data_IF_974032190131
#
_entry.id   IF_974032190131
#
_cell.length_a   1.000
_cell.length_b   1.000
_cell.length_c   1.000
_cell.angle_alpha   90.00
_cell.angle_beta   90.00
_cell.angle_gamma   90.00
#
_symmetry.space_group_name_H-M   'P 1'
#
loop_
_entity.id
_entity.type
_entity.pdbx_description
1 polymer ?
#
# COMPACT_ATOMS: atom_id res chain seq x y z
N UNK A 1 -30.09 -15.23 -26.88
CA UNK A 1 -29.85 -14.83 -25.89
C UNK A 1 -28.47 -16.13 -25.19
N UNK A 2 -27.57 -16.07 -25.34
CA UNK A 2 -26.50 -16.55 -25.02
C UNK A 2 -26.09 -16.33 -23.39
N UNK A 3 -26.58 -17.17 -22.76
CA UNK A 3 -26.13 -17.20 -21.15
C UNK A 3 -24.45 -17.00 -21.13
N UNK A 4 -24.07 -16.51 -20.56
CA UNK A 4 -21.99 -16.60 -20.19
C UNK A 4 -21.67 -17.67 -20.07
N UNK A 5 -21.12 -18.57 -20.82
CA UNK A 5 -20.42 -19.60 -20.34
C UNK A 5 -19.26 -19.52 -19.18
N UNK A 6 -19.30 -19.76 -18.05
CA UNK A 6 -18.58 -19.46 -16.99
C UNK A 6 -17.76 -21.26 -17.16
N UNK A 7 -16.29 -20.78 -18.25
CA UNK A 7 -15.27 -21.74 -17.85
C UNK A 7 -14.83 -21.50 -16.77
N UNK A 8 -14.35 -22.82 -16.55
CA UNK A 8 -13.43 -23.21 -14.89
C UNK A 8 -12.37 -23.11 -15.70
N UNK A 9 -11.32 -21.66 -15.14
CA UNK A 9 -10.14 -21.79 -15.23
C UNK A 9 -9.32 -22.39 -14.39
N UNK A 10 -8.54 -23.02 -14.76
CA UNK A 10 -7.72 -23.45 -13.31
C UNK A 10 -6.02 -23.14 -13.92
N UNK A 11 -5.42 -22.06 -12.79
CA UNK A 11 -4.27 -21.93 -13.19
C UNK A 11 -3.09 -21.87 -11.97
N UNK A 12 -1.50 -21.89 -11.62
CA UNK A 12 -1.33 -22.15 -10.86
C UNK A 12 -0.41 -20.81 -10.20
N UNK A 13 -1.02 -20.57 -8.96
CA UNK A 13 0.04 -19.43 -8.52
C UNK A 13 1.44 -20.11 -7.95
N UNK A 14 2.51 -19.53 -7.85
CA UNK A 14 3.69 -19.71 -8.02
C UNK A 14 4.06 -19.35 -6.64
N UNK A 15 3.65 -18.02 -6.04
CA UNK A 15 3.78 -17.53 -4.41
C UNK A 15 4.66 -16.84 -4.68
N UNK A 16 5.25 -15.69 -3.63
CA UNK A 16 5.93 -14.98 -3.83
C UNK A 16 7.41 -15.31 -3.70
N UNK A 17 7.92 -16.43 -2.96
CA UNK A 17 8.99 -16.48 -2.66
C UNK A 17 9.35 -16.64 -4.23
N UNK A 18 8.80 -17.67 -4.91
CA UNK A 18 9.08 -17.94 -6.48
C UNK A 18 9.11 -17.16 -7.34
N UNK A 19 8.45 -15.66 -7.26
CA UNK A 19 9.08 -14.69 -8.02
C UNK A 19 10.09 -13.99 -7.30
N UNK A 20 10.40 -14.07 -6.04
CA UNK A 20 11.68 -13.72 -5.93
C UNK A 20 12.84 -14.13 -6.08
N UNK A 21 13.07 -15.76 -6.40
CA UNK A 21 13.47 -16.64 -6.88
C UNK A 21 13.92 -16.20 -8.44
N UNK A 22 12.86 -16.29 -8.82
CA UNK A 22 13.06 -16.04 -10.56
C UNK A 22 13.90 -14.31 -10.72
N UNK A 23 13.36 -13.15 -10.17
CA UNK A 23 14.17 -11.67 -9.90
C UNK A 23 15.66 -11.46 -9.98
N UNK A 24 16.04 -13.07 -8.68
CA UNK A 24 17.19 -13.56 -8.35
C UNK A 24 18.10 -14.11 -9.75
N UNK A 25 17.42 -15.14 -9.99
CA UNK A 25 18.16 -16.23 -10.86
C UNK A 25 18.73 -15.36 -12.17
N UNK A 26 17.87 -13.99 -12.48
CA UNK A 26 18.80 -13.49 -13.27
C UNK A 26 19.60 -12.62 -13.44
N UNK A 27 20.20 -12.83 -11.96
CA UNK A 27 21.39 -12.01 -11.11
C UNK A 27 20.88 -10.76 -10.97
N UNK A 28 20.07 -10.19 -10.91
CA UNK A 28 19.21 -9.09 -10.20
C UNK A 28 19.77 -8.56 -8.92
N UNK A 29 20.51 -7.83 -8.59
CA UNK A 29 20.59 -7.12 -6.82
C UNK A 29 20.09 -6.24 -5.82
N UNK A 30 18.84 -5.77 -6.81
CA UNK A 30 18.19 -4.55 -6.29
C UNK A 30 17.69 -4.95 -5.36
N UNK A 31 17.27 -4.39 -4.17
CA UNK A 31 15.80 -4.05 -3.59
C UNK A 31 14.73 -4.62 -3.98
N UNK A 32 13.97 -6.24 -3.50
CA UNK A 32 12.87 -6.42 -4.18
C UNK A 32 11.46 -6.09 -3.17
N UNK A 33 10.79 -5.41 -3.61
CA UNK A 33 9.45 -4.58 -2.94
C UNK A 33 8.41 -5.70 -3.11
N UNK A 34 7.83 -6.33 -2.17
CA UNK A 34 6.83 -7.40 -2.38
C UNK A 34 5.73 -7.34 -1.38
N UNK A 35 4.59 -7.05 -1.99
CA UNK A 35 3.33 -6.98 -1.94
C UNK A 35 2.67 -8.27 -0.87
N UNK A 36 1.90 -7.42 0.24
CA UNK A 36 0.94 -8.56 1.09
C UNK A 36 -0.33 -9.16 0.21
N UNK A 37 -1.04 -9.61 1.12
CA UNK A 37 -1.81 -10.29 0.38
C UNK A 37 -3.57 -8.99 0.58
N UNK A 38 -4.26 -9.77 0.22
CA UNK A 38 -5.31 -8.93 0.25
C UNK A 38 -4.84 -7.54 -0.01
N UNK A 39 -4.98 -7.33 -1.61
CA UNK A 39 -4.38 -6.48 -2.67
C UNK A 39 -3.15 -5.28 -1.98
N UNK A 40 -1.87 -6.07 -1.30
CA UNK A 40 -1.06 -5.70 -0.75
C UNK A 40 -1.51 -5.56 0.81
N UNK A 41 -2.23 -5.55 1.47
CA UNK A 41 -2.64 -4.69 2.59
C UNK A 41 -2.01 -5.72 3.78
N UNK A 42 -2.62 -7.18 3.91
CA UNK A 42 -1.73 -8.06 5.12
C UNK A 42 -0.51 -8.64 4.67
N UNK A 43 0.24 -8.09 5.66
CA UNK A 43 1.90 -8.71 5.90
C UNK A 43 1.87 -9.66 6.79
N UNK A 44 0.88 -10.61 7.55
CA UNK A 44 0.79 -11.16 8.93
C UNK A 44 0.95 -12.40 8.69
N UNK A 45 1.21 -12.82 7.08
CA UNK A 45 1.21 -14.20 6.49
C UNK A 45 3.11 -14.78 6.93
N UNK A 46 3.55 -13.37 6.59
CA UNK A 46 5.11 -13.19 6.92
C UNK A 46 5.30 -13.83 8.33
N UNK A 47 4.88 -13.59 9.09
CA UNK A 47 4.32 -13.89 10.70
C UNK A 47 3.99 -15.14 10.82
N UNK A 48 3.23 -15.67 10.37
CA UNK A 48 2.65 -17.06 10.38
C UNK A 48 3.26 -18.07 9.20
N UNK A 49 4.70 -17.43 9.26
CA UNK A 49 5.73 -19.17 8.91
C UNK A 49 6.04 -18.38 7.26
N UNK A 50 5.40 -17.67 6.50
CA UNK A 50 5.65 -17.56 5.07
C UNK A 50 6.70 -16.65 4.93
N UNK A 51 7.88 -17.15 5.42
CA UNK A 51 8.85 -15.64 5.33
C UNK A 51 9.09 -16.07 3.77
N UNK A 52 10.12 -14.98 3.96
CA UNK A 52 10.77 -14.52 2.25
C UNK A 52 12.16 -14.73 2.18
N UNK A 53 12.74 -15.24 1.76
CA UNK A 53 14.32 -15.25 1.74
C UNK A 53 14.64 -14.61 0.04
N UNK A 54 15.45 -13.91 0.56
CA UNK A 54 16.37 -12.76 -0.35
C UNK A 54 17.15 -13.43 -1.44
N UNK A 55 17.76 -14.79 -1.57
CA UNK A 55 18.68 -15.12 -1.84
C UNK A 55 19.94 -14.68 -2.48
N UNK A 56 20.56 -13.69 -1.45
CA UNK A 56 21.71 -12.99 -1.38
C UNK A 56 21.44 -11.78 -2.58
N UNK A 57 20.53 -11.21 -2.70
CA UNK A 57 20.23 -9.78 -3.33
C UNK A 57 20.78 -8.95 -1.95
N UNK A 58 20.13 -7.39 -2.36
CA UNK A 58 20.32 -6.62 -1.67
C UNK A 58 19.40 -6.12 -0.15
N UNK A 59 18.44 -6.99 -0.28
CA UNK A 59 17.21 -7.41 0.18
C UNK A 59 15.96 -7.05 0.42
N UNK A 60 14.67 -7.31 0.85
CA UNK A 60 13.57 -7.50 0.68
C UNK A 60 12.81 -6.60 1.61
N UNK A 61 12.00 -5.80 1.20
CA UNK A 61 11.12 -4.76 1.69
C UNK A 61 9.48 -5.24 1.68
N UNK A 62 8.82 -5.15 2.45
CA UNK A 62 7.56 -5.68 2.62
C UNK A 62 6.71 -4.34 2.10
N UNK A 63 5.91 -4.66 1.29
CA UNK A 63 4.05 -3.48 1.00
C UNK A 63 3.41 -3.58 1.51
N UNK A 64 2.68 -3.07 2.11
CA UNK A 64 1.16 -2.55 2.21
C UNK A 64 0.92 -1.22 1.87
N UNK A 65 -0.95 -1.64 1.56
CA UNK A 65 -1.62 -0.96 0.76
C UNK A 65 -2.02 -0.32 1.74
N UNK A 66 -2.46 0.99 2.02
CA UNK A 66 -3.98 1.32 3.16
C UNK A 66 -4.53 2.40 2.65
N UNK A 67 -5.96 2.13 3.24
CA UNK A 67 -7.29 2.84 2.95
C UNK A 67 -8.15 2.69 3.83
N UNK A 68 -8.72 3.36 3.66
CA UNK A 68 -9.69 3.56 5.04
C UNK A 68 -11.62 2.98 4.89
N UNK A 69 -11.48 1.86 3.38
CA UNK A 69 -12.35 0.80 3.41
C UNK A 69 -12.06 -0.10 3.94
N UNK A 70 -10.06 -0.35 4.11
CA UNK A 70 -9.71 -1.59 4.93
C UNK A 70 -9.70 -1.48 6.12
N UNK A 71 -9.24 -2.66 7.07
CA UNK A 71 -9.89 -2.76 8.57
C UNK A 71 -8.64 -2.04 9.16
N UNK A 72 -9.25 -0.51 9.93
CA UNK A 72 -8.91 0.50 10.59
C UNK A 72 -7.99 0.20 11.48
N UNK A 73 -7.84 -0.57 12.62
CA UNK A 73 -7.51 -0.69 13.61
C UNK A 73 -6.95 -2.26 14.16
N UNK A 74 -6.17 -2.50 12.75
CA UNK A 74 -5.47 -3.94 12.80
C UNK A 74 -3.77 -3.94 12.12
N UNK A 75 -3.43 -2.55 12.26
CA UNK A 75 -1.94 -2.05 11.52
C UNK A 75 -1.50 -2.82 12.55
N UNK A 76 -1.33 -2.82 14.12
CA UNK A 76 -0.23 -3.37 14.71
C UNK A 76 -0.27 -5.20 14.15
N UNK A 77 -1.26 -5.56 14.12
CA UNK A 77 -1.32 -7.12 13.52
C UNK A 77 -1.34 -7.76 12.14
N UNK A 78 -1.72 -6.75 11.59
CA UNK A 78 -1.08 -6.68 10.04
C UNK A 78 -0.34 -6.62 9.16
N UNK A 79 0.41 -5.51 9.88
CA UNK A 79 1.45 -4.29 9.22
C UNK A 79 2.63 -4.80 10.52
N UNK A 80 2.84 -3.86 11.32
CA UNK A 80 3.64 -3.72 12.20
C UNK A 80 4.42 -5.11 12.90
N UNK A 81 3.31 -6.45 13.03
CA UNK A 81 3.62 -7.82 13.44
C UNK A 81 4.66 -8.41 12.75
N UNK A 82 5.70 -7.56 11.90
CA UNK A 82 6.89 -7.86 11.12
C UNK A 82 7.92 -6.79 11.03
N UNK A 83 7.65 -5.50 11.75
CA UNK A 83 8.82 -4.51 11.53
C UNK A 83 9.71 -4.75 12.24
N UNK A 84 10.32 -5.87 12.84
CA UNK A 84 11.68 -5.44 13.01
C UNK A 84 12.18 -6.74 12.83
N UNK A 85 11.73 -7.34 11.23
CA UNK A 85 12.64 -8.29 10.67
C UNK A 85 12.77 -7.74 9.36
N UNK A 86 11.55 -7.12 9.03
CA UNK A 86 11.68 -6.22 7.52
C UNK A 86 11.44 -5.22 7.39
N UNK A 87 12.19 -4.15 6.41
CA UNK A 87 11.92 -3.07 6.28
C UNK A 87 10.49 -2.73 5.58
N UNK A 88 9.53 -1.47 6.14
CA UNK A 88 7.98 -1.87 5.26
C UNK A 88 8.02 -0.91 4.44
N UNK A 89 7.44 -0.66 3.11
CA UNK A 89 7.26 0.50 2.54
C UNK A 89 5.38 0.72 2.57
N UNK A 90 4.78 1.72 2.76
CA UNK A 90 3.68 2.16 2.47
C UNK A 90 3.31 2.37 1.21
N UNK A 91 3.29 1.13 -0.09
CA UNK A 91 3.34 1.73 -1.24
C UNK A 91 2.23 2.15 -1.82
N UNK A 92 1.11 2.17 -0.99
CA UNK A 92 0.31 2.62 -1.44
C UNK A 92 -0.74 3.30 -0.31
N UNK A 93 -1.68 4.57 -0.15
CA UNK A 93 -2.77 4.65 0.45
C UNK A 93 -2.98 6.64 -0.07
N UNK A 94 -3.81 6.58 0.52
CA UNK A 94 -4.94 7.39 0.07
C UNK A 94 -6.43 7.55 1.32
N UNK A 95 -6.84 8.98 0.46
CA UNK A 95 -8.43 9.29 1.01
C UNK A 95 -9.20 10.02 0.26
N UNK A 96 -10.81 9.54 -0.39
CA UNK A 96 -11.16 10.16 -1.39
C UNK A 96 -12.09 11.67 -1.02
N UNK A 97 -11.90 12.02 0.51
CA UNK A 97 -12.10 12.37 1.21
C UNK A 97 -14.39 12.45 1.22
N UNK A 98 -14.90 13.76 1.68
CA UNK A 98 -15.97 12.95 2.07
C UNK A 98 -17.44 12.65 1.07
N UNK A 99 -18.25 11.94 1.68
CA UNK A 99 -19.37 11.76 0.56
C UNK A 99 -19.16 10.64 -0.93
N UNK A 100 -17.65 10.34 -0.77
CA UNK A 100 -17.32 10.14 -2.56
C UNK A 100 -17.52 8.10 -1.82
N UNK A 101 -18.68 7.65 -2.77
CA UNK A 101 -18.63 6.02 -2.58
C UNK A 101 -17.69 5.65 -3.35
N UNK A 102 -16.58 4.94 -2.73
CA UNK A 102 -15.32 3.93 -3.37
C UNK A 102 -15.96 2.70 -4.09
N UNK A 103 -15.93 2.03 -4.55
CA UNK A 103 -15.89 0.60 -5.16
C UNK A 103 -15.99 -0.66 -3.78
N UNK A 104 -14.67 -0.77 -3.63
CA UNK A 104 -14.40 -1.12 -2.57
C UNK A 104 -15.24 -1.23 -1.42
N UNK A 105 -15.99 -0.35 -1.01
CA UNK A 105 -16.65 0.16 0.37
C UNK A 105 -16.78 1.43 0.87
N UNK A 106 -17.54 1.57 2.25
CA UNK A 106 -17.24 2.84 2.45
C UNK A 106 -16.27 3.28 3.35
N UNK A 107 -15.37 4.27 3.00
CA UNK A 107 -15.07 5.31 3.77
C UNK A 107 -14.76 4.88 5.45
N UNK A 108 -14.46 4.67 6.22
CA UNK A 108 -15.02 3.92 7.34
C UNK A 108 -14.65 5.15 8.50
N UNK A 109 -13.47 6.25 8.52
CA UNK A 109 -13.19 7.54 8.66
C UNK A 109 -13.54 8.59 7.79
N UNK A 110 -13.46 9.69 8.50
CA UNK A 110 -13.50 11.00 7.97
C UNK A 110 -12.10 11.56 7.46
N UNK A 111 -11.71 11.94 6.44
CA UNK A 111 -10.36 12.40 6.16
C UNK A 111 -9.41 13.08 6.89
N UNK A 112 -10.04 14.04 7.77
CA UNK A 112 -9.58 14.77 8.89
C UNK A 112 -8.94 13.78 9.95
N UNK A 113 -9.52 12.77 10.40
CA UNK A 113 -9.21 11.82 11.20
C UNK A 113 -8.09 10.58 10.66
N UNK A 114 -8.58 9.92 9.70
CA UNK A 114 -7.99 8.89 9.10
C UNK A 114 -6.69 9.62 8.76
N UNK A 115 -6.42 10.02 7.80
CA UNK A 115 -4.48 10.92 7.43
C UNK A 115 -4.34 11.25 8.13
N UNK A 116 -4.26 12.00 9.43
CA UNK A 116 -3.72 12.46 10.56
C UNK A 116 -2.71 10.59 10.76
N UNK A 117 -4.04 10.18 11.59
CA UNK A 117 -3.57 9.08 12.31
C UNK A 117 -2.85 7.68 11.41
N UNK A 118 -2.79 7.73 9.74
CA UNK A 118 -1.99 7.50 9.34
C UNK A 118 -0.72 7.48 9.16
N UNK A 119 -0.54 9.13 8.94
CA UNK A 119 0.77 9.69 8.77
C UNK A 119 1.50 9.84 10.00
N UNK A 120 0.98 10.05 11.15
CA UNK A 120 1.45 9.23 12.24
C UNK A 120 2.04 8.54 12.86
N UNK A 121 1.52 7.22 12.08
CA UNK A 121 1.85 5.65 12.44
C UNK A 121 2.90 5.43 11.51
N UNK A 122 2.70 5.98 10.20
CA UNK A 122 4.04 6.05 9.47
C UNK A 122 5.49 6.66 10.11
N UNK A 123 5.19 7.96 10.64
CA UNK A 123 6.16 8.58 11.05
C UNK A 123 6.70 7.92 11.98
N UNK A 124 5.93 7.71 13.42
CA UNK A 124 6.25 6.55 14.45
C UNK A 124 7.18 5.78 14.08
N UNK A 125 6.84 4.95 13.07
CA UNK A 125 7.46 3.54 13.05
C UNK A 125 8.52 3.68 12.02
N UNK A 126 8.86 4.62 11.49
CA UNK A 126 9.84 5.06 10.66
C UNK A 126 9.88 4.18 9.21
N UNK A 127 8.21 4.00 8.88
CA UNK A 127 7.97 3.55 7.52
C UNK A 127 8.12 4.69 6.31
N UNK A 128 8.78 3.41 4.96
CA UNK A 128 8.58 4.92 4.09
C UNK A 128 6.99 4.50 3.46
N UNK A 129 6.73 5.44 2.87
CA UNK A 129 5.51 5.91 2.29
C UNK A 129 5.73 6.59 0.86
N UNK A 130 4.46 6.16 0.02
CA UNK A 130 4.27 6.70 -1.11
C UNK A 130 2.55 7.40 -1.41
N UNK A 131 2.51 8.03 -2.04
CA UNK A 131 1.24 8.14 -1.56
C UNK A 131 0.06 8.20 -3.03
N UNK A 132 -1.05 7.58 -2.90
CA UNK A 132 -1.56 7.22 -4.54
C UNK A 132 -2.43 8.18 -4.15
N UNK A 133 -2.85 9.31 -5.51
CA UNK A 133 -1.83 9.51 -6.61
C UNK A 133 -1.88 10.71 -6.88
N UNK A 134 -0.76 10.98 -7.33
CA UNK A 134 -0.45 12.48 -7.86
C UNK A 134 -1.22 12.36 -9.81
N UNK A 135 -2.21 12.64 -9.78
CA UNK A 135 -3.16 12.68 -10.69
C UNK A 135 -4.76 13.65 -10.19
N UNK A 136 -5.42 13.56 -11.20
CA UNK A 136 -6.58 14.76 -11.06
C UNK A 136 -7.70 14.06 -11.37
N UNK A 137 -7.93 12.64 -12.35
CA UNK A 137 -8.66 12.12 -12.60
C UNK A 137 -8.65 10.68 -12.12
N UNK A 138 -7.83 10.31 -12.11
CA UNK A 138 -7.49 8.85 -10.96
C UNK A 138 -7.40 9.10 -9.25
N UNK A 139 -7.91 8.38 -8.68
CA UNK A 139 -7.75 8.55 -7.00
C UNK A 139 -8.06 7.29 -5.96
N UNK A 140 -7.27 8.16 -5.04
CA UNK A 140 -7.51 9.22 -4.23
C UNK A 140 -6.68 10.16 -4.86
N UNK A 141 -7.06 11.21 -5.49
CA UNK A 141 -6.34 12.37 -6.25
C UNK A 141 -5.29 13.13 -5.07
N UNK A 142 -4.18 13.45 -5.29
CA UNK A 142 -3.38 14.36 -4.04
C UNK A 142 -3.61 15.70 -4.80
N UNK A 143 -4.04 15.76 -6.37
CA UNK A 143 -3.97 17.21 -6.82
C UNK A 143 -5.36 16.97 -7.72
N UNK A 144 -5.95 18.42 -7.83
CA UNK A 144 -7.06 19.14 -8.22
C UNK A 144 -7.00 18.64 -9.77
N UNK A 145 -5.46 19.32 -10.18
CA UNK A 145 -5.86 19.70 -11.74
C UNK A 145 -4.21 19.28 -11.67
N UNK A 146 -4.16 18.81 -13.18
CA UNK A 146 -2.88 18.81 -13.32
C UNK A 146 -2.05 20.18 -14.03
N UNK A 147 -2.99 20.88 -14.37
CA UNK A 147 -2.21 22.20 -15.05
C UNK A 147 -1.96 23.32 -13.82
N UNK A 148 -2.49 23.07 -12.61
CA UNK A 148 -2.11 24.09 -11.33
C UNK A 148 -1.38 23.02 -9.91
N UNK A 149 -1.57 22.02 -10.53
CA UNK A 149 -0.81 21.28 -8.96
C UNK A 149 -1.37 21.56 -8.05
N UNK A 150 -2.78 22.12 -7.80
CA UNK A 150 -3.62 22.07 -6.44
C UNK A 150 -3.68 21.28 -5.57
N UNK A 151 -3.08 21.41 -4.50
CA UNK A 151 -3.30 20.11 -3.84
C UNK A 151 -5.39 19.93 -3.29
N UNK A 152 -5.48 18.81 -3.35
CA UNK A 152 -6.87 18.60 -2.68
C UNK A 152 -7.08 18.84 -1.24
N UNK A 153 -8.16 19.15 -0.79
CA UNK A 153 -8.32 19.19 0.98
C UNK A 153 -8.52 17.97 1.80
N UNK A 154 -8.70 17.12 1.17
CA UNK A 154 -8.97 15.93 2.19
C UNK A 154 -7.56 14.54 1.82
N UNK A 155 -6.65 15.19 0.86
CA UNK A 155 -5.93 14.02 0.85
C UNK A 155 -3.89 14.89 0.65
N UNK A 156 -4.44 15.57 -0.33
CA UNK A 156 -3.04 16.21 -0.96
C UNK A 156 -2.79 16.99 0.04
N UNK A 157 -3.14 18.12 0.52
CA UNK A 157 -2.77 18.99 1.65
C UNK A 157 -2.29 18.81 2.72
N UNK A 158 -2.85 17.30 3.12
CA UNK A 158 -2.18 16.96 4.48
C UNK A 158 -1.24 16.01 3.97
N UNK A 159 -0.69 15.35 3.08
CA UNK A 159 0.62 14.82 2.29
C UNK A 159 1.59 15.66 2.24
N UNK A 160 1.59 16.53 1.18
CA UNK A 160 3.04 18.06 0.91
C UNK A 160 2.59 18.59 2.25
N UNK A 161 1.93 18.78 3.76
CA UNK A 161 2.48 19.27 4.45
C UNK A 161 3.50 18.34 5.32
N UNK A 162 2.98 16.90 5.30
CA UNK A 162 3.92 16.12 5.38
C UNK A 162 5.27 15.82 4.96
N UNK A 163 5.21 15.61 3.79
CA UNK A 163 6.65 15.93 3.22
C UNK A 163 7.32 16.66 3.38
N UNK A 164 6.99 18.35 3.51
CA UNK A 164 7.68 19.15 3.92
C UNK A 164 8.31 19.54 5.11
N UNK A 165 7.62 18.93 6.37
CA UNK A 165 8.23 18.43 7.53
C UNK A 165 9.55 17.61 7.85
N UNK A 166 9.20 16.69 6.87
CA UNK A 166 10.34 15.56 6.80
C UNK A 166 11.37 16.25 5.86
N UNK A 167 11.79 16.86 5.02
CA UNK A 167 12.27 17.60 4.19
C UNK A 167 13.47 19.14 4.02
N UNK A 168 12.16 19.85 5.05
CA UNK A 168 12.57 21.10 5.28
C UNK A 168 13.47 20.81 6.58
#
# INVERSE_FOLDING_TARGET
SGEPVLEKITYYAPGLQKMVDTVRAVGAKNIVIVAGLDWGYELDGVDRGYTINDRGGNGIMLDSHEYPWKELDNWDKLVDVVNDRYPILIGECGHYGENVKVYEGPQRETSDKWVPRLLDWVEKNGYHITAWDFHDTAGPSLIKSLDTFEPTEFWGKYFKDFLKKRNG
#
